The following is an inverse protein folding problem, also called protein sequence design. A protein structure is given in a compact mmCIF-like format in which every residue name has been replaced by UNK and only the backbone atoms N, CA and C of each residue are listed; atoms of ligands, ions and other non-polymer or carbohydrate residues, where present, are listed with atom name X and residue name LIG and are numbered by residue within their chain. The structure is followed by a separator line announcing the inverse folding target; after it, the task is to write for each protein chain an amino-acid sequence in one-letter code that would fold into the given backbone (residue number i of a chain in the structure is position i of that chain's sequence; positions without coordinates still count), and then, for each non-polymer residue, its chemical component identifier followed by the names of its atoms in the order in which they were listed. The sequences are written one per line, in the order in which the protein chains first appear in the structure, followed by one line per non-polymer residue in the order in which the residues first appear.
data_IF_273601028822
#
_entry.id   IF_273601028822
#
_cell.length_a   1.000
_cell.length_b   1.000
_cell.length_c   1.000
_cell.angle_alpha   90.00
_cell.angle_beta   90.00
_cell.angle_gamma   90.00
#
_symmetry.space_group_name_H-M   'P 1'
#
loop_
_entity.id
_entity.type
_entity.pdbx_description
1 polymer ?
#
# COMPACT_ATOMS: atom_id res chain seq x y z
N UNK A 1 -23.16 -7.52 -9.90
CA UNK A 1 -21.43 -8.20 -9.68
C UNK A 1 -21.03 -7.30 -9.58
N UNK A 2 -19.84 -7.98 -8.14
CA UNK A 2 -18.66 -6.95 -7.77
C UNK A 2 -18.07 -6.36 -8.55
N UNK A 3 -17.56 -5.71 -8.20
CA UNK A 3 -15.65 -4.93 -9.37
C UNK A 3 -15.01 -6.04 -9.96
N UNK A 4 -14.75 -6.98 -8.77
CA UNK A 4 -13.60 -8.09 -9.21
C UNK A 4 -14.43 -8.96 -10.19
N UNK A 5 -15.79 -8.90 -9.97
CA UNK A 5 -16.64 -9.97 -10.93
C UNK A 5 -16.41 -9.77 -12.44
N UNK A 6 -16.67 -8.05 -12.42
CA UNK A 6 -16.95 -7.68 -13.91
C UNK A 6 -15.50 -7.34 -14.57
N UNK A 7 -14.06 -7.05 -13.89
CA UNK A 7 -13.22 -7.24 -14.24
C UNK A 7 -12.55 -8.67 -14.47
N UNK A 8 -13.04 -10.10 -13.22
CA UNK A 8 -12.29 -11.16 -13.76
C UNK A 8 -13.01 -11.86 -14.60
N UNK A 9 -14.26 -11.86 -14.15
CA UNK A 9 -15.31 -12.79 -15.20
C UNK A 9 -15.89 -13.73 -13.99
N UNK A 10 -15.33 -14.06 -12.99
CA UNK A 10 -15.90 -14.56 -11.66
C UNK A 10 -15.62 -14.04 -10.60
N UNK A 11 -16.91 -14.77 -9.52
CA UNK A 11 -17.18 -14.09 -8.12
C UNK A 11 -15.45 -14.57 -7.61
N UNK A 12 -15.48 -13.76 -6.48
CA UNK A 12 -14.22 -14.38 -5.83
C UNK A 12 -14.47 -15.38 -4.67
N UNK A 13 -13.95 -16.59 -4.70
CA UNK A 13 -14.21 -17.54 -3.99
C UNK A 13 -12.97 -17.85 -2.84
N UNK A 14 -12.37 -19.16 -2.82
CA UNK A 14 -11.64 -19.30 -0.85
C UNK A 14 -10.26 -18.83 -1.81
N UNK A 15 -8.87 -18.43 -0.89
CA UNK A 15 -7.88 -18.07 -1.41
C UNK A 15 -7.53 -19.00 -2.59
N UNK A 16 -7.18 -20.10 -2.37
CA UNK A 16 -6.39 -21.48 -3.33
C UNK A 16 -7.30 -21.49 -4.26
N UNK A 17 -8.96 -20.99 -4.19
CA UNK A 17 -9.50 -21.96 -5.86
C UNK A 17 -9.36 -20.03 -6.95
N UNK A 18 -9.56 -18.60 -6.06
CA UNK A 18 -9.55 -17.65 -6.67
C UNK A 18 -8.03 -17.67 -7.45
N UNK A 19 -7.06 -17.78 -6.38
CA UNK A 19 -5.17 -17.90 -6.98
C UNK A 19 -5.59 -18.75 -8.45
N UNK A 20 -5.85 -20.20 -8.09
CA UNK A 20 -6.40 -20.66 -9.63
C UNK A 20 -6.51 -20.28 -10.82
N UNK A 21 -7.55 -19.38 -10.29
CA UNK A 21 -8.40 -18.51 -11.59
C UNK A 21 -7.10 -17.80 -12.83
N UNK A 22 -5.86 -17.13 -12.10
CA UNK A 22 -5.30 -16.15 -12.58
C UNK A 22 -4.10 -16.87 -13.01
N UNK A 23 -3.41 -16.34 -13.81
CA UNK A 23 -1.39 -16.80 -14.11
C UNK A 23 -1.10 -14.97 -13.95
N UNK A 24 0.24 -15.48 -13.50
CA UNK A 24 1.22 -14.33 -13.98
C UNK A 24 2.33 -14.76 -14.47
N UNK A 25 2.22 -14.02 -16.18
CA UNK A 25 3.11 -14.35 -17.09
C UNK A 25 3.67 -13.00 -17.57
N UNK A 26 5.01 -13.06 -16.98
CA UNK A 26 6.07 -11.76 -16.91
C UNK A 26 5.42 -10.83 -16.29
N UNK A 27 4.80 -9.24 -16.51
CA UNK A 27 4.24 -8.33 -16.28
C UNK A 27 2.51 -8.27 -16.27
N UNK A 28 2.42 -9.42 -16.51
CA UNK A 28 1.07 -9.37 -17.19
C UNK A 28 -0.48 -10.48 -15.79
N UNK A 29 -1.51 -10.04 -15.50
CA UNK A 29 -2.13 -10.56 -14.90
C UNK A 29 -3.38 -11.54 -15.45
N UNK A 30 -3.27 -12.38 -15.70
CA UNK A 30 -4.30 -13.66 -16.81
C UNK A 30 -5.19 -13.69 -16.23
N UNK A 31 -6.80 -13.55 -16.27
CA UNK A 31 -7.92 -14.26 -16.04
C UNK A 31 -7.66 -15.63 -16.76
N UNK A 32 -8.02 -16.42 -15.90
CA UNK A 32 -8.36 -17.72 -17.02
C UNK A 32 -9.66 -18.04 -17.21
N UNK A 33 -10.69 -17.27 -17.09
CA UNK A 33 -11.98 -17.70 -16.61
C UNK A 33 -12.64 -16.54 -18.11
N UNK A 34 -12.23 -15.68 -18.02
CA UNK A 34 -12.78 -14.61 -19.42
C UNK A 34 -11.82 -14.22 -20.46
N UNK A 35 -10.36 -14.55 -20.26
CA UNK A 35 -9.33 -14.58 -21.31
C UNK A 35 -8.55 -13.21 -21.45
N UNK A 36 -9.19 -12.48 -20.44
CA UNK A 36 -8.37 -10.94 -19.96
C UNK A 36 -7.38 -11.13 -19.30
N UNK A 37 -6.44 -9.85 -20.11
CA UNK A 37 -4.86 -9.63 -19.29
C UNK A 37 -4.63 -8.28 -18.89
N UNK A 38 -4.00 -8.06 -17.98
CA UNK A 38 -3.81 -6.55 -17.59
C UNK A 38 -2.53 -6.44 -16.98
N UNK A 39 -2.13 -5.00 -17.41
CA UNK A 39 -0.81 -4.58 -17.17
C UNK A 39 -0.44 -4.84 -15.42
N UNK A 40 0.15 -5.45 -14.56
CA UNK A 40 0.28 -5.44 -13.25
C UNK A 40 1.46 -5.00 -12.90
N UNK A 41 2.60 -4.56 -13.75
CA UNK A 41 3.74 -4.05 -13.90
C UNK A 41 4.86 -4.62 -12.60
N UNK A 42 5.93 -3.23 -11.91
CA UNK A 42 6.59 -3.79 -10.39
C UNK A 42 6.07 -3.40 -9.76
N UNK A 43 6.11 -3.97 -8.66
CA UNK A 43 5.97 -3.70 -7.03
C UNK A 43 7.64 -4.13 -6.49
N UNK A 44 7.65 -2.63 -6.20
CA UNK A 44 8.99 -2.87 -5.19
C UNK A 44 8.52 -2.29 -3.57
N UNK A 45 9.59 -2.50 -2.84
CA UNK A 45 9.00 -1.73 -1.24
C UNK A 45 10.51 -1.05 -0.92
N UNK A 46 11.00 0.07 -1.73
CA UNK A 46 12.33 0.73 -1.14
C UNK A 46 12.13 1.51 -0.04
N UNK A 47 12.85 1.36 1.08
CA UNK A 47 12.91 2.41 1.99
C UNK A 47 13.39 3.67 2.05
N UNK A 48 12.95 4.86 2.44
CA UNK A 48 13.14 6.25 2.09
C UNK A 48 14.40 6.25 1.61
N UNK A 49 15.89 5.45 2.22
CA UNK A 49 16.72 5.63 2.15
C UNK A 49 17.51 5.78 0.47
N UNK A 50 16.60 4.51 0.25
CA UNK A 50 16.47 4.01 -1.02
C UNK A 50 16.12 4.74 -2.21
N UNK A 51 15.04 5.62 -1.78
CA UNK A 51 14.45 6.60 -2.69
C UNK A 51 15.19 7.97 -2.53
N UNK A 52 15.54 8.43 -1.42
CA UNK A 52 16.93 9.72 -1.60
C UNK A 52 17.62 9.63 -2.51
N UNK A 53 18.55 8.47 -2.30
CA UNK A 53 19.71 8.27 -3.10
C UNK A 53 19.17 8.06 -4.78
N UNK A 54 17.76 7.00 -5.17
CA UNK A 54 16.90 7.61 -6.32
C UNK A 54 16.62 8.72 -6.92
N UNK A 55 16.31 9.84 -5.96
CA UNK A 55 15.64 11.23 -6.48
C UNK A 55 16.57 12.09 -6.59
N UNK A 56 18.23 11.66 -5.98
CA UNK A 56 19.42 12.67 -5.93
C UNK A 56 19.65 12.99 -7.40
N UNK A 57 19.74 11.54 -8.32
CA UNK A 57 19.97 11.13 -9.66
C UNK A 57 19.83 11.88 -10.28
N UNK A 58 18.57 12.19 -10.47
CA UNK A 58 17.17 12.78 -11.26
C UNK A 58 17.02 13.88 -11.04
N UNK A 59 17.79 14.74 -9.80
CA UNK A 59 17.01 16.20 -9.10
C UNK A 59 17.40 16.95 -10.13
N UNK A 60 18.71 17.13 -11.31
CA UNK A 60 19.01 18.05 -12.12
C UNK A 60 18.58 17.99 -13.64
N UNK A 61 17.49 16.93 -13.91
CA UNK A 61 17.07 17.00 -14.50
C UNK A 61 15.16 16.85 -14.75
N UNK A 62 14.82 17.43 -13.25
CA UNK A 62 13.52 17.53 -13.09
C UNK A 62 13.76 18.78 -12.51
N UNK A 63 14.74 19.58 -12.67
CA UNK A 63 14.33 21.30 -12.03
C UNK A 63 13.40 22.18 -12.56
N UNK A 64 12.38 22.76 -12.02
CA UNK A 64 11.46 23.18 -12.90
C UNK A 64 10.61 23.91 -11.62
N UNK A 65 9.21 24.92 -11.95
CA UNK A 65 8.40 25.53 -11.16
C UNK A 65 7.30 24.38 -10.68
N UNK A 66 7.93 23.94 -9.28
CA UNK A 66 6.49 23.04 -8.68
C UNK A 66 5.06 23.88 -8.81
N UNK A 67 3.68 23.27 -9.58
CA UNK A 67 2.51 23.67 -9.31
C UNK A 67 2.18 22.75 -8.29
N UNK A 68 1.18 23.37 -7.24
CA UNK A 68 0.30 22.68 -6.49
C UNK A 68 -1.28 23.51 -6.72
N UNK A 69 -1.86 22.28 -6.80
CA UNK A 69 -3.63 22.61 -6.43
C UNK A 69 -4.50 21.98 -5.85
N UNK A 70 -5.56 21.97 -5.49
CA UNK A 70 -6.28 21.20 -4.29
C UNK A 70 -7.22 20.65 -5.71
N UNK A 71 -7.77 19.33 -5.53
CA UNK A 71 -8.75 18.82 -6.61
C UNK A 71 -9.54 17.96 -5.34
N UNK A 72 -11.06 18.40 -6.32
CA UNK A 72 -12.09 17.59 -5.15
C UNK A 72 -12.59 16.58 -6.41
N UNK A 73 -11.97 15.52 -6.38
CA UNK A 73 -12.61 14.64 -7.32
C UNK A 73 -12.71 13.37 -6.56
N UNK A 74 -13.63 12.09 -7.04
CA UNK A 74 -13.46 10.98 -6.51
C UNK A 74 -12.22 10.27 -6.67
N UNK A 75 -11.87 9.44 -5.73
CA UNK A 75 -10.51 8.95 -6.53
C UNK A 75 -10.06 7.77 -6.83
N UNK A 76 -11.34 7.10 -6.86
CA UNK A 76 -11.71 5.79 -8.15
C UNK A 76 -11.46 6.37 -9.52
N UNK A 77 -12.66 7.73 -9.93
CA UNK A 77 -12.40 8.61 -11.10
C UNK A 77 -11.25 9.16 -11.24
N UNK A 78 -10.50 9.56 -10.44
CA UNK A 78 -9.44 10.20 -10.58
C UNK A 78 -8.67 9.58 -11.67
N UNK A 79 -8.15 8.21 -11.62
CA UNK A 79 -7.13 7.15 -12.05
C UNK A 79 -7.61 7.63 -13.47
N UNK A 80 -8.93 7.43 -14.24
CA UNK A 80 -9.59 7.50 -15.31
C UNK A 80 -9.50 9.03 -16.06
N UNK A 81 -9.04 9.93 -15.53
CA UNK A 81 -8.55 11.08 -15.97
C UNK A 81 -7.36 10.98 -17.12
N UNK A 82 -7.25 11.50 -18.21
CA UNK A 82 -6.52 11.25 -19.22
C UNK A 82 -5.45 11.65 -19.06
N UNK A 83 -5.42 12.95 -18.33
CA UNK A 83 -4.11 13.81 -17.48
C UNK A 83 -3.28 12.98 -16.49
N UNK A 84 -3.90 12.11 -15.57
CA UNK A 84 -3.27 11.02 -15.24
C UNK A 84 -2.26 9.95 -15.72
N UNK A 85 -2.76 9.60 -17.25
CA UNK A 85 -1.75 8.71 -17.62
C UNK A 85 -0.69 8.95 -17.74
N UNK A 86 -0.24 7.79 -17.22
CA UNK A 86 1.99 8.16 -16.74
C UNK A 86 2.04 8.93 -15.45
N UNK A 87 0.86 9.09 -14.48
CA UNK A 87 1.33 9.81 -12.97
C UNK A 87 1.79 8.73 -12.26
N UNK A 88 2.46 9.42 -11.21
CA UNK A 88 2.26 8.81 -9.91
C UNK A 88 1.35 9.35 -8.85
N UNK A 89 0.52 8.63 -8.73
CA UNK A 89 -0.75 8.74 -7.17
C UNK A 89 0.09 7.98 -6.01
N UNK A 90 -0.14 9.01 -5.13
CA UNK A 90 0.39 8.59 -3.42
C UNK A 90 -0.83 8.17 -3.36
N UNK A 91 -1.00 7.09 -2.45
CA UNK A 91 -2.37 6.40 -2.01
C UNK A 91 -2.07 6.05 -0.31
N UNK A 92 -2.90 7.05 0.46
CA UNK A 92 -2.88 6.32 1.92
C UNK A 92 -3.08 4.57 1.90
N UNK A 93 -2.25 4.16 2.39
CA UNK A 93 -2.08 1.99 2.90
C UNK A 93 -2.11 1.75 3.99
N UNK A 94 -2.08 0.22 4.05
CA UNK A 94 -1.62 -0.22 4.93
C UNK A 94 0.02 -0.59 5.35
N UNK A 95 0.39 -1.34 5.88
CA UNK A 95 2.16 -1.64 6.27
C UNK A 95 2.00 -3.08 5.14
N UNK A 96 1.37 -4.06 4.99
CA UNK A 96 1.17 -5.12 3.57
C UNK A 96 0.74 -4.34 2.46
N UNK A 97 0.11 -3.27 2.29
CA UNK A 97 0.13 -3.22 0.75
C UNK A 97 -1.19 -3.40 0.43
N UNK A 98 -2.46 -4.00 1.33
CA UNK A 98 -4.11 -4.09 1.20
C UNK A 98 -4.52 -3.16 2.15
N UNK A 99 -5.92 -2.76 1.46
CA UNK A 99 -6.54 -1.84 1.84
C UNK A 99 -8.05 -2.55 2.40
N UNK A 100 -7.51 -3.42 3.88
CA UNK A 100 -8.38 -4.40 4.59
C UNK A 100 -9.01 -3.59 5.28
N UNK A 101 -10.52 -3.48 5.39
CA UNK A 101 -11.49 -2.65 6.44
C UNK A 101 -10.97 -2.96 8.11
N UNK A 102 -10.49 -3.86 8.34
CA UNK A 102 -10.10 -4.10 9.88
C UNK A 102 -8.54 -5.39 9.84
N UNK A 103 -8.27 -5.18 11.01
CA UNK A 103 -6.88 -6.42 11.06
C UNK A 103 -7.71 -7.70 11.78
N UNK A 104 -9.03 -7.84 11.29
CA UNK A 104 -9.27 -9.13 11.62
C UNK A 104 -9.42 -9.49 9.93
N UNK A 105 -9.52 -9.03 9.20
CA UNK A 105 -9.88 -9.16 7.59
C UNK A 105 -8.08 -9.34 7.46
N UNK A 106 -8.62 -10.80 6.79
CA UNK A 106 -6.87 -11.24 5.84
C UNK A 106 -6.53 -11.35 4.62
N UNK A 107 -5.67 -11.64 4.27
CA UNK A 107 -5.40 -11.47 2.79
C UNK A 107 -6.29 -12.81 2.05
N UNK A 108 -6.83 -13.73 3.05
CA UNK A 108 -7.40 -14.65 2.12
C UNK A 108 -8.93 -14.44 2.18
N UNK A 109 -9.08 -13.49 2.98
CA UNK A 109 -11.16 -13.05 2.79
C UNK A 109 -10.93 -12.12 1.19
N UNK A 110 -9.56 -12.03 0.70
CA UNK A 110 -10.15 -11.03 -0.30
C UNK A 110 -10.12 -10.11 -0.70
N UNK A 111 -10.23 -9.71 -1.80
CA UNK A 111 -10.23 -7.95 -2.27
C UNK A 111 -11.51 -7.50 -3.03
N UNK A 112 -12.50 -8.32 -3.04
CA UNK A 112 -13.97 -7.61 -3.64
C UNK A 112 -14.57 -7.15 -2.35
N UNK A 113 -14.39 -7.37 -1.46
CA UNK A 113 -14.72 -6.37 -0.68
C UNK A 113 -14.40 -4.77 -0.27
N UNK A 114 -13.65 -4.63 -0.94
CA UNK A 114 -13.29 -3.17 -1.16
C UNK A 114 -14.40 -2.26 -1.70
N UNK A 115 -15.41 -2.75 -2.62
CA UNK A 115 -16.31 -2.10 -2.96
C UNK A 115 -17.40 -1.56 -2.17
N UNK A 116 -17.63 -2.09 -0.60
CA UNK A 116 -17.59 -1.72 0.40
C UNK A 116 -17.41 -0.64 1.08
N UNK A 117 -16.07 -0.19 1.36
CA UNK A 117 -15.17 0.66 1.87
C UNK A 117 -14.97 2.20 0.95
N UNK A 118 -15.81 2.72 1.36
CA UNK A 118 -15.94 4.29 0.73
C UNK A 118 -14.93 5.39 1.37
N UNK A 119 -13.60 4.01 1.50
CA UNK A 119 -12.29 5.27 1.71
C UNK A 119 -11.27 5.53 0.58
N UNK A 120 -10.59 6.32 0.76
CA UNK A 120 -9.64 6.51 -0.80
C UNK A 120 -8.81 5.23 -0.71
N UNK A 121 -8.10 4.86 0.18
CA UNK A 121 -6.98 3.87 -0.24
C UNK A 121 -8.33 2.33 -1.04
N UNK A 122 -9.01 1.67 -0.45
CA UNK A 122 -10.00 0.94 -1.64
C UNK A 122 -10.26 1.99 -2.48
N UNK A 123 -10.43 2.93 -2.87
CA UNK A 123 -11.21 3.24 -3.86
C UNK A 123 -10.09 3.37 -4.93
N UNK A 124 -8.49 3.94 -4.70
CA UNK A 124 -7.39 3.99 -5.69
C UNK A 124 -7.22 2.40 -5.76
N UNK A 125 -7.03 1.45 -4.85
CA UNK A 125 -6.79 -0.02 -5.21
C UNK A 125 -7.90 -0.85 -5.92
N UNK A 126 -9.35 -0.04 -6.12
CA UNK A 126 -10.12 -1.12 -7.04
C UNK A 126 -9.68 -0.21 -8.59
N UNK A 127 -9.46 1.21 -8.67
CA UNK A 127 -8.55 1.53 -9.80
C UNK A 127 -7.88 1.07 -10.60
N UNK A 128 -6.74 0.71 -9.89
CA UNK A 128 -5.89 -0.32 -10.59
C UNK A 128 -6.10 -1.92 -9.73
N UNK A 129 -7.21 -2.66 -10.30
CA UNK A 129 -7.31 -3.92 -9.14
C UNK A 129 -7.18 -4.70 -9.58
N UNK A 130 -6.30 -5.00 -11.33
CA UNK A 130 -5.69 -6.19 -11.37
C UNK A 130 -4.54 -6.08 -10.73
N UNK A 131 -3.36 -4.87 -10.40
CA UNK A 131 -2.59 -4.79 -9.38
C UNK A 131 -2.77 -5.02 -7.94
N UNK A 132 -4.29 -4.79 -7.78
CA UNK A 132 -4.35 -5.26 -6.31
C UNK A 132 -4.71 -6.37 -6.01
N UNK A 133 -5.29 -7.40 -6.87
CA UNK A 133 -5.51 -8.79 -7.04
C UNK A 133 -3.88 -9.38 -7.32
N UNK A 134 -3.44 -8.92 -7.94
CA UNK A 134 -2.04 -9.37 -7.83
C UNK A 134 -0.88 -9.02 -6.46
N UNK A 135 -1.16 -7.79 -5.78
CA UNK A 135 -0.56 -7.54 -4.26
C UNK A 135 -1.48 -8.26 -3.20
N UNK A 136 -2.22 -8.91 -3.59
CA UNK A 136 -2.60 -10.20 -2.33
C UNK A 136 -2.56 -11.26 -3.13
N UNK A 137 -2.58 -12.18 -4.42
CA UNK A 137 -2.41 -13.52 -4.45
C UNK A 137 -1.23 -13.59 -5.18
N UNK A 138 -0.47 -12.64 -5.99
CA UNK A 138 0.57 -13.13 -6.63
C UNK A 138 2.35 -11.96 -6.21
N UNK A 139 2.22 -11.06 -5.13
CA UNK A 139 3.48 -10.84 -4.67
C UNK A 139 4.18 -11.32 -4.09
N UNK A 140 5.15 -11.73 -4.17
CA UNK A 140 6.40 -12.50 -3.43
C UNK A 140 6.78 -12.02 -2.18
N UNK A 141 6.78 -13.11 -1.06
CA UNK A 141 6.50 -12.47 -0.22
C UNK A 141 7.35 -13.10 0.83
N UNK A 142 8.57 -13.33 1.06
CA UNK A 142 9.35 -14.35 2.13
C UNK A 142 9.94 -15.74 1.34
N UNK A 143 9.72 -15.65 0.13
CA UNK A 143 9.65 -17.05 -0.42
C UNK A 143 8.43 -17.61 -1.23
N UNK A 144 7.75 -17.08 -0.70
CA UNK A 144 6.16 -17.22 -1.01
C UNK A 144 5.57 -16.64 -1.89
N UNK A 145 4.74 -17.25 -2.76
CA UNK A 145 3.95 -16.08 -3.48
C UNK A 145 2.50 -16.08 -2.72
N UNK A 146 1.94 -14.88 -2.97
CA UNK A 146 0.96 -14.36 -2.53
C UNK A 146 0.98 -13.61 -1.12
N UNK A 147 0.17 -13.02 -0.30
CA UNK A 147 -0.15 -12.80 1.08
C UNK A 147 -1.05 -13.33 1.67
N UNK A 148 -0.51 -13.98 3.46
CA UNK A 148 -1.61 -14.60 3.79
C UNK A 148 -1.72 -13.82 5.19
N UNK A 149 -2.15 -14.68 6.21
CA UNK A 149 -2.48 -14.05 7.59
C UNK A 149 -1.24 -14.26 8.56
N UNK A 150 -0.53 -15.22 7.68
CA UNK A 150 0.94 -15.83 8.21
C UNK A 150 1.90 -15.37 7.85
N UNK A 151 2.06 -14.63 6.54
CA UNK A 151 3.42 -14.36 6.07
C UNK A 151 2.47 -12.75 4.85
N UNK A 152 3.45 -11.80 5.14
CA UNK A 152 2.72 -10.02 4.38
C UNK A 152 3.74 -9.72 4.35
N UNK A 153 3.90 -8.81 3.27
CA UNK A 153 4.74 -7.61 3.11
C UNK A 153 4.45 -6.99 4.22
N UNK A 154 5.77 -6.64 4.43
CA UNK A 154 5.45 -5.19 6.27
C UNK A 154 6.76 -4.12 5.83
N UNK A 155 6.16 -3.48 5.48
CA UNK A 155 7.25 -1.82 5.30
C UNK A 155 7.32 -1.43 6.52
N UNK A 156 6.75 -1.14 7.34
CA UNK A 156 7.07 -0.95 8.81
C UNK A 156 8.56 -1.93 9.68
N UNK A 157 8.82 -2.95 8.84
CA UNK A 157 9.62 -3.84 9.23
C UNK A 157 10.93 -3.40 9.93
N UNK A 158 11.85 -2.57 9.20
CA UNK A 158 13.25 -2.22 9.07
C UNK A 158 13.00 -0.61 10.62
N UNK A 159 11.97 0.00 10.36
CA UNK A 159 11.65 0.68 11.34
C UNK A 159 11.38 0.47 12.78
N UNK A 160 10.57 -0.66 12.60
CA UNK A 160 9.89 -1.14 13.73
C UNK A 160 10.99 -1.25 14.60
N UNK A 161 12.32 -2.58 13.90
CA UNK A 161 13.14 -3.48 14.22
C UNK A 161 14.15 -2.38 15.35
N UNK A 162 14.36 -1.19 14.86
CA UNK A 162 14.91 0.63 15.10
C UNK A 162 14.13 1.04 16.62
N UNK A 163 13.06 0.74 16.82
CA UNK A 163 12.26 1.44 17.81
C UNK A 163 12.56 0.96 18.74
N UNK A 164 12.30 1.55 20.02
CA UNK A 164 12.47 0.38 21.40
C UNK A 164 11.18 -0.18 21.48
N UNK A 165 11.22 -1.51 22.05
CA UNK A 165 10.22 -2.49 22.40
C UNK A 165 9.73 -2.45 21.28
N UNK A 166 9.89 -2.25 19.18
CA UNK A 166 9.47 -2.63 18.54
C UNK A 166 8.92 -4.06 18.07
N UNK A 167 9.54 -5.16 18.44
CA UNK A 167 9.81 -6.29 17.72
C UNK A 167 8.03 -6.31 19.15
N UNK A 168 8.07 -5.71 20.25
CA UNK A 168 6.46 -6.26 20.96
C UNK A 168 5.26 -5.53 20.31
N UNK A 169 5.66 -4.67 18.94
CA UNK A 169 4.70 -4.21 18.04
C UNK A 169 3.47 -5.83 17.35
N UNK A 170 2.48 -5.48 17.32
CA UNK A 170 1.75 -7.15 16.53
C UNK A 170 1.79 -6.40 15.65
N UNK A 171 2.29 -7.19 14.21
CA UNK A 171 1.69 -6.68 13.25
C UNK A 171 0.72 -7.66 12.66
N UNK A 172 -0.48 -7.48 12.58
CA UNK A 172 -2.00 -7.92 12.04
C UNK A 172 -2.22 -7.68 10.86
N UNK A 173 -2.51 -8.41 9.81
CA UNK A 173 -3.32 -7.73 8.36
C UNK A 173 -2.60 -6.57 7.75
N UNK A 174 -1.56 -6.05 7.93
CA UNK A 174 -1.18 -4.98 7.91
C UNK A 174 -1.02 -3.74 9.11
N UNK A 175 -2.02 -4.20 10.23
CA UNK A 175 -1.95 -3.06 11.17
C UNK A 175 -0.91 -3.16 12.20
N UNK A 176 0.03 -2.12 12.33
CA UNK A 176 0.67 -2.26 13.74
C UNK A 176 0.03 -1.68 15.01
N UNK A 177 -0.15 -2.46 15.68
CA UNK A 177 -0.93 -2.94 17.00
C UNK A 177 0.17 -2.37 18.52
N UNK A 178 -0.35 -1.50 18.86
CA UNK A 178 0.92 -1.62 20.42
C UNK A 178 -0.23 -1.08 21.36
N UNK A 179 0.77 -1.07 22.69
CA UNK A 179 0.44 -0.85 23.88
C UNK A 179 0.74 0.52 24.34
N UNK A 180 -0.02 0.99 25.21
CA UNK A 180 0.54 2.43 25.84
C UNK A 180 2.06 2.37 26.56
N UNK A 181 2.65 0.86 26.68
CA UNK A 181 4.07 1.08 27.50
C UNK A 181 4.71 1.29 26.04
N UNK A 182 4.92 0.64 25.02
CA UNK A 182 5.39 0.69 24.08
C UNK A 182 5.16 2.08 23.04
N UNK A 183 4.19 2.39 23.40
CA UNK A 183 3.97 4.01 22.57
C UNK A 183 5.00 4.71 24.03
N UNK A 184 5.28 4.67 25.03
CA UNK A 184 6.06 5.69 25.45
C UNK A 184 7.00 5.25 25.56
N UNK A 185 7.60 4.04 25.26
CA UNK A 185 8.75 4.30 25.04
C UNK A 185 9.60 4.72 23.75
N UNK A 186 8.79 4.68 22.75
CA UNK A 186 8.64 5.02 21.62
C UNK A 186 9.37 6.70 21.78
N UNK A 187 8.20 7.54 22.17
CA UNK A 187 8.29 8.61 22.66
C UNK A 187 9.03 9.50 23.41
N UNK A 188 9.54 8.73 24.75
CA UNK A 188 10.63 8.87 25.24
C UNK A 188 11.99 8.76 24.22
N UNK A 189 12.04 7.83 23.94
CA UNK A 189 13.24 7.62 22.97
C UNK A 189 13.47 8.55 22.00
N UNK A 190 12.35 9.25 21.15
CA UNK A 190 11.99 9.76 20.13
C UNK A 190 12.25 11.36 20.33
N UNK A 191 12.24 11.91 21.80
CA UNK A 191 12.15 13.63 22.28
C UNK A 191 13.45 13.34 23.02
N UNK A 192 14.34 12.41 23.16
CA UNK A 192 16.12 12.48 23.11
C UNK A 192 17.03 12.51 21.89
N UNK A 193 16.31 12.18 20.86
CA UNK A 193 16.95 12.12 19.60
C UNK A 193 17.17 13.99 18.78
N UNK A 194 18.10 14.19 17.71
CA UNK A 194 18.14 15.22 17.39
C UNK A 194 17.53 14.88 15.74
N UNK A 195 17.91 16.13 15.00
CA UNK A 195 16.74 16.10 13.67
C UNK A 195 17.98 14.60 12.89
N UNK A 196 19.25 14.82 13.00
CA UNK A 196 19.54 14.11 12.20
C UNK A 196 19.71 12.56 12.50
N UNK A 197 19.63 12.29 13.62
CA UNK A 197 18.76 11.28 14.79
C UNK A 197 17.66 10.29 14.14
N UNK A 198 16.63 11.46 14.30
CA UNK A 198 15.10 11.35 13.95
C UNK A 198 15.20 10.68 12.67
N UNK A 199 16.15 11.68 11.37
CA UNK A 199 16.18 11.54 9.95
C UNK A 199 16.78 10.30 9.28
N UNK A 200 17.63 9.63 10.23
CA UNK A 200 17.78 7.96 10.07
C UNK A 200 17.07 7.53 10.49
N UNK A 201 16.33 6.88 11.31
CA UNK A 201 15.14 6.59 11.86
C UNK A 201 13.84 6.56 10.55
N UNK A 202 13.41 7.93 9.99
CA UNK A 202 12.91 7.93 8.90
C UNK A 202 13.01 6.93 7.90
N UNK A 203 14.52 7.40 7.16
CA UNK A 203 15.10 6.54 6.43
C UNK A 203 15.14 5.10 6.26
N UNK A 204 15.03 4.40 7.47
CA UNK A 204 14.29 2.65 7.46
C UNK A 204 12.74 2.80 7.15
N UNK A 205 12.27 3.83 7.10
CA UNK A 205 10.21 3.57 6.69
C UNK A 205 10.87 2.92 4.85
N UNK A 206 10.04 1.98 4.87
CA UNK A 206 9.23 2.01 3.43
C UNK A 206 8.22 2.01 3.19
N UNK A 207 8.07 1.87 1.44
CA UNK A 207 6.75 2.29 0.99
C UNK A 207 6.34 0.96 -0.15
N UNK A 208 4.95 0.88 -0.64
CA UNK A 208 5.07 0.24 -1.69
C UNK A 208 5.04 0.95 -2.81
N UNK A 209 5.98 0.67 -3.60
CA UNK A 209 5.86 1.68 -5.32
C UNK A 209 5.46 0.54 -6.17
N UNK A 210 4.31 0.74 -7.01
CA UNK A 210 4.18 0.01 -7.71
C UNK A 210 4.04 0.58 -9.43
N UNK A 211 4.98 -0.01 -10.03
CA UNK A 211 4.83 0.49 -11.36
C UNK A 211 4.18 0.52 -12.62
N UNK A 212 3.78 1.40 -13.34
CA UNK A 212 2.66 1.30 -14.80
C UNK A 212 1.87 0.57 -14.42
N UNK A 213 1.25 0.07 -13.97
CA UNK A 213 0.12 -0.72 -13.38
C UNK A 213 -1.33 0.07 -14.53
N UNK A 214 -1.45 -1.30 -15.06
CA UNK A 214 -2.87 -0.62 -16.17
C UNK A 214 -4.60 -0.19 -14.68
N UNK A 215 -4.93 0.90 -15.38
CA UNK A 215 -6.31 1.33 -14.55
C UNK A 215 -7.09 0.70 -15.21
N UNK A 216 -7.92 -0.08 -14.80
CA UNK A 216 -9.04 -1.16 -14.30
C UNK A 216 -10.44 -0.60 -14.58
N UNK A 217 -10.64 0.70 -13.34
CA UNK A 217 -11.85 1.95 -13.66
C UNK A 217 -12.71 1.85 -15.04
N UNK A 218 -14.00 1.64 -14.62
CA UNK A 218 -14.76 2.09 -15.71
C UNK A 218 -14.29 4.27 -16.28
N UNK A 219 -14.30 3.61 -17.26
CA UNK A 219 -14.19 5.12 -18.36
C UNK A 219 -12.46 5.52 -18.61
N UNK A 220 -11.52 4.72 -17.77
CA UNK A 220 -10.24 4.25 -18.31
C UNK A 220 -9.67 4.38 -19.72
N UNK A 221 -8.68 5.10 -20.53
CA UNK A 221 -9.01 4.96 -21.90
C UNK A 221 -8.00 3.59 -21.73
N UNK A 222 -8.21 3.38 -23.32
CA UNK A 222 -7.30 1.96 -23.40
C UNK A 222 -5.80 2.27 -23.24
N UNK A 223 -5.01 0.83 -22.36
CA UNK A 223 -3.56 1.31 -22.33
C UNK A 223 -3.65 2.24 -21.13
N UNK A 224 -4.57 2.76 -20.62
CA UNK A 224 -4.15 3.88 -19.43
C UNK A 224 -3.30 3.53 -18.45
N UNK A 225 -2.30 3.99 -17.87
CA UNK A 225 -1.22 3.37 -16.97
C UNK A 225 -0.75 4.59 -15.75
N UNK A 226 -0.86 4.10 -15.09
CA UNK A 226 -0.21 4.49 -13.66
C UNK A 226 0.89 4.03 -12.61
N UNK A 227 1.12 4.70 -12.60
CA UNK A 227 2.44 4.14 -10.95
C UNK A 227 1.74 4.80 -9.42
N UNK A 228 1.65 3.47 -8.64
CA UNK A 228 0.76 3.60 -7.24
C UNK A 228 2.26 3.53 -6.02
N UNK A 229 2.41 4.53 -5.24
CA UNK A 229 2.66 5.42 -3.87
C UNK A 229 2.20 4.86 -3.09
N UNK A 230 2.26 3.69 -2.32
CA UNK A 230 1.59 3.42 -1.01
C UNK A 230 2.35 3.61 0.43
N UNK A 231 1.88 4.66 0.55
CA UNK A 231 2.13 4.99 1.90
C UNK A 231 1.71 5.25 3.12
N UNK A 232 1.61 3.84 3.92
CA UNK A 232 1.08 3.74 5.28
C UNK A 232 1.12 4.70 6.29
N UNK A 233 0.10 4.85 7.12
CA UNK A 233 -0.66 5.71 8.02
C UNK A 233 -0.36 4.77 9.75
N UNK A 234 0.08 4.90 10.54
CA UNK A 234 0.08 4.49 11.65
C UNK A 234 -1.69 4.08 12.24
N UNK A 235 -2.06 3.13 12.81
CA UNK A 235 -3.51 2.69 12.72
C UNK A 235 -3.90 3.26 14.11
N UNK A 236 -3.83 4.43 14.12
CA UNK A 236 -4.76 5.28 15.63
C UNK A 236 -5.59 4.30 16.16
N UNK A 237 -6.71 4.65 15.04
CA UNK A 237 -8.05 4.37 16.13
C UNK A 237 -8.65 3.13 15.85
N UNK A 238 -7.43 2.05 15.89
CA UNK A 238 -7.40 0.48 16.10
C UNK A 238 -6.92 -0.08 16.92
N UNK A 239 -5.89 0.85 17.86
CA UNK A 239 -5.47 0.86 19.19
C UNK A 239 -6.00 0.95 19.96
N UNK A 240 -7.59 0.08 20.61
CA UNK A 240 -8.23 0.36 21.51
C UNK A 240 -7.54 0.37 23.24
N UNK A 241 -8.26 1.47 23.58
CA UNK A 241 -7.50 1.20 24.94
C UNK A 241 -6.26 2.59 24.87
N UNK A 242 -5.58 2.90 24.15
CA UNK A 242 -4.75 3.95 23.82
C UNK A 242 -5.16 5.26 23.63
N UNK A 243 -4.57 6.57 23.92
CA UNK A 243 -5.41 7.61 23.77
C UNK A 243 -4.15 8.29 22.44
N UNK A 244 -5.02 8.55 21.90
CA UNK A 244 -4.27 9.48 20.21
C UNK A 244 -3.62 10.51 20.26
N UNK A 245 -2.92 10.65 21.66
CA UNK A 245 -2.48 11.87 21.73
C UNK A 245 -1.04 10.75 21.76
N UNK A 246 -0.43 9.75 22.88
CA UNK A 246 0.22 9.28 22.51
C UNK A 246 0.68 8.69 21.59
N UNK A 247 0.43 8.59 20.24
CA UNK A 247 0.75 8.11 19.04
C UNK A 247 1.74 9.36 18.13
N UNK A 248 1.25 10.43 18.99
CA UNK A 248 1.85 11.96 18.14
C UNK A 248 3.17 11.53 17.56
N UNK A 249 4.28 11.22 18.38
CA UNK A 249 5.52 11.28 18.23
C UNK A 249 5.87 10.18 17.49
N UNK A 250 5.19 8.89 17.22
CA UNK A 250 5.29 7.72 16.37
C UNK A 250 4.83 8.12 15.12
N UNK A 251 3.45 8.43 14.73
CA UNK A 251 2.90 9.06 13.75
C UNK A 251 3.44 10.13 12.97
N UNK A 252 3.90 10.98 13.55
CA UNK A 252 4.76 11.78 12.65
C UNK A 252 6.23 11.67 12.01
N UNK A 253 6.22 10.57 12.96
CA UNK A 253 8.00 10.26 12.42
C UNK A 253 7.77 8.91 11.23
N UNK A 254 6.51 8.31 11.14
CA UNK A 254 6.01 7.81 10.16
C UNK A 254 5.47 8.79 9.17
N UNK A 255 5.14 9.91 9.04
CA UNK A 255 4.81 10.44 7.94
C UNK A 255 5.16 11.72 7.62
N UNK A 256 6.66 11.70 8.10
CA UNK A 256 7.54 12.82 7.70
C UNK A 256 8.79 12.05 6.92
#
# INVERSE_FOLDING_TARGET
MSWFEKLTGFRELGYAQTQAQFEVIGNRLHSRVNGRSWQVGVLETPSLAELRVRSATVREATQGVLRVRNIAADAHQLHTWPEVNGALVQVASQFNLLEMPGYYVSPEDGVSAYEHDLTQGPACARAAGAATIYRNYFAPVGGQIGQTRARQIDTLADLRAALPRGDEIEMRNGYALATPDILRAIDTKLADLNDAERDSLRALLRIGLHHDVDVTAVGALQGQRVSQAYCSALPVNYNHGTDPATWASFACLVLE
#
